data_IF_977195367129
#
_entry.id   IF_977195367129
#
_cell.length_a   1.000
_cell.length_b   1.000
_cell.length_c   1.000
_cell.angle_alpha   90.00
_cell.angle_beta   90.00
_cell.angle_gamma   90.00
#
_symmetry.space_group_name_H-M   'P 1'
#
loop_
_entity.id
_entity.type
_entity.pdbx_description
1 polymer ?
#
# COMPACT_ATOMS: atom_id res chain seq x y z
N UNK A 1 7.11 -13.78 -15.17
CA UNK A 1 6.07 -13.34 -13.22
C UNK A 1 6.03 -11.68 -14.20
N UNK A 2 4.56 -11.82 -13.60
CA UNK A 2 4.47 -10.29 -13.71
C UNK A 2 4.51 -9.27 -12.07
N UNK A 3 4.65 -8.15 -11.90
CA UNK A 3 4.90 -7.39 -10.81
C UNK A 3 3.46 -6.24 -10.73
N UNK A 4 2.75 -6.53 -9.16
CA UNK A 4 1.86 -5.60 -8.95
C UNK A 4 2.71 -5.21 -7.76
N UNK A 5 1.66 -3.72 -7.82
CA UNK A 5 1.84 -2.71 -6.67
C UNK A 5 0.18 -3.30 -5.89
N UNK A 6 0.24 -3.37 -4.61
CA UNK A 6 -0.63 -3.32 -3.76
C UNK A 6 -0.65 -1.96 -2.71
N UNK A 7 -1.59 -1.46 -3.07
CA UNK A 7 -1.60 0.27 -2.52
C UNK A 7 -2.67 -0.32 -1.11
N UNK A 8 -2.15 0.43 0.09
CA UNK A 8 -2.55 0.16 1.23
C UNK A 8 -3.05 1.98 1.57
N UNK A 9 -4.14 2.33 1.49
CA UNK A 9 -4.39 3.81 1.72
C UNK A 9 -4.86 3.75 3.54
N UNK A 10 -5.67 5.52 3.91
CA UNK A 10 -6.05 5.31 4.99
C UNK A 10 -7.05 5.36 5.23
N UNK A 11 -8.12 4.62 4.23
CA UNK A 11 -9.17 4.41 4.26
C UNK A 11 -9.69 2.98 4.67
N UNK A 12 -10.15 2.83 5.93
CA UNK A 12 -10.18 1.87 6.90
C UNK A 12 -11.46 0.64 6.56
N UNK A 13 -11.85 1.38 5.53
CA UNK A 13 -13.05 0.02 4.95
C UNK A 13 -14.05 0.37 5.69
N UNK A 14 -14.32 -1.04 6.53
CA UNK A 14 -15.79 -1.16 6.78
C UNK A 14 -15.09 -0.36 8.38
N UNK A 15 -14.12 -0.20 9.13
CA UNK A 15 -14.03 0.60 9.99
C UNK A 15 -13.53 1.63 10.15
N UNK A 16 -14.21 2.75 11.04
CA UNK A 16 -13.87 4.24 10.55
C UNK A 16 -12.87 4.18 11.51
N UNK A 17 -12.99 4.16 12.71
CA UNK A 17 -12.08 4.65 14.21
C UNK A 17 -10.74 4.12 14.16
N UNK A 18 -9.81 5.70 13.48
CA UNK A 18 -8.63 5.11 13.25
C UNK A 18 -7.87 4.18 14.41
N UNK A 19 -6.75 3.78 13.83
CA UNK A 19 -6.00 2.65 14.15
C UNK A 19 -5.50 3.35 15.73
N UNK A 20 -5.03 4.74 15.79
CA UNK A 20 -4.87 5.27 17.18
C UNK A 20 -5.58 5.28 18.24
N UNK A 21 -6.68 4.97 18.22
CA UNK A 21 -7.85 4.54 19.02
C UNK A 21 -8.07 3.03 19.74
N UNK A 22 -7.79 2.16 18.88
CA UNK A 22 -7.90 1.10 18.83
C UNK A 22 -6.79 0.39 20.27
N UNK A 23 -7.62 -0.05 20.41
CA UNK A 23 -6.59 -1.20 21.99
C UNK A 23 -5.32 -1.66 21.74
N UNK A 24 -4.08 -2.00 22.68
CA UNK A 24 -3.34 -2.27 22.44
C UNK A 24 -3.56 -3.75 21.34
N UNK A 25 -3.96 -4.66 22.60
CA UNK A 25 -4.38 -6.19 21.39
C UNK A 25 -4.54 -6.25 19.91
N UNK A 26 -5.96 -4.97 19.57
CA UNK A 26 -6.05 -5.06 18.29
C UNK A 26 -4.97 -4.83 16.95
N UNK A 27 -4.37 -3.82 18.27
CA UNK A 27 -3.02 -3.18 17.31
C UNK A 27 -2.19 -4.25 16.84
N UNK A 28 -1.60 -5.16 17.88
CA UNK A 28 -1.06 -6.10 17.73
C UNK A 28 -1.67 -7.41 16.97
N UNK A 29 -2.77 -7.67 17.00
CA UNK A 29 -3.20 -8.56 16.40
C UNK A 29 -3.58 -8.16 14.82
N UNK A 30 -3.78 -6.98 14.34
CA UNK A 30 -3.61 -6.09 13.17
C UNK A 30 -1.72 -6.43 12.55
N UNK A 31 -0.66 -6.06 13.42
CA UNK A 31 0.45 -6.25 12.63
C UNK A 31 1.23 -7.49 12.94
N UNK A 32 0.38 -8.37 13.48
CA UNK A 32 1.12 -10.22 14.18
C UNK A 32 0.82 -10.74 12.54
N UNK A 33 -0.95 -10.01 12.01
CA UNK A 33 -1.12 -10.86 10.84
C UNK A 33 -0.78 -9.92 9.60
N UNK A 34 -0.23 -9.14 9.73
CA UNK A 34 0.73 -8.53 8.30
C UNK A 34 2.05 -9.47 8.65
N UNK A 35 2.90 -8.83 9.12
CA UNK A 35 3.92 -9.88 9.82
C UNK A 35 3.99 -11.29 8.99
N UNK A 36 3.02 -12.33 9.41
CA UNK A 36 2.69 -13.60 9.21
C UNK A 36 2.45 -13.79 7.69
N UNK A 37 1.84 -12.74 7.03
CA UNK A 37 1.23 -13.14 5.80
C UNK A 37 2.38 -12.57 4.95
N UNK A 38 3.23 -11.51 5.23
CA UNK A 38 4.27 -11.04 4.52
C UNK A 38 5.31 -12.06 4.78
N UNK A 39 5.49 -12.77 5.43
CA UNK A 39 6.29 -14.04 5.97
C UNK A 39 6.53 -14.97 5.04
N UNK A 40 4.86 -15.45 4.90
CA UNK A 40 4.70 -15.98 4.17
C UNK A 40 4.51 -16.68 2.40
N UNK A 41 4.49 -14.56 2.09
CA UNK A 41 4.81 -14.03 0.44
C UNK A 41 6.13 -13.95 0.32
N UNK A 42 7.51 -13.99 1.60
CA UNK A 42 8.53 -14.00 1.22
C UNK A 42 9.18 -15.28 1.34
N UNK A 43 8.73 -16.18 1.89
CA UNK A 43 8.49 -17.82 1.78
C UNK A 43 8.91 -18.20 0.14
N UNK A 44 7.49 -17.91 -0.29
CA UNK A 44 6.91 -18.30 -1.97
C UNK A 44 7.67 -17.64 -2.79
N UNK A 45 8.72 -16.35 -2.16
CA UNK A 45 9.22 -15.51 -3.12
C UNK A 45 8.07 -14.54 -3.89
N UNK A 46 7.02 -14.49 -3.82
CA UNK A 46 5.71 -13.92 -4.17
C UNK A 46 5.95 -12.52 -3.87
N UNK A 47 7.07 -12.01 -2.54
CA UNK A 47 6.87 -10.49 -1.93
C UNK A 47 8.08 -9.96 -2.26
N UNK A 48 8.22 -9.13 -3.60
CA UNK A 48 10.04 -8.10 -3.47
C UNK A 48 9.76 -7.37 -3.14
N UNK A 49 9.34 -6.95 -1.76
CA UNK A 49 9.15 -5.56 -1.26
C UNK A 49 8.07 -4.47 -0.43
N UNK A 50 8.01 -4.35 0.46
CA UNK A 50 6.94 -2.63 0.78
C UNK A 50 7.01 -2.51 2.33
N UNK A 51 6.37 -1.51 2.71
CA UNK A 51 6.91 -0.77 3.93
C UNK A 51 5.28 0.13 4.47
N UNK A 52 5.31 -0.05 5.30
CA UNK A 52 4.96 1.04 6.42
C UNK A 52 4.87 2.52 6.76
N UNK A 53 4.20 3.52 5.79
CA UNK A 53 4.64 4.62 6.03
C UNK A 53 4.02 5.22 7.42
N UNK A 54 4.46 7.09 7.26
CA UNK A 54 3.85 7.50 8.91
C UNK A 54 3.02 8.33 8.46
N UNK A 55 2.42 8.71 9.33
CA UNK A 55 0.98 9.46 9.23
C UNK A 55 1.21 10.75 8.11
N UNK A 56 -0.25 11.04 7.83
CA UNK A 56 -0.44 12.19 6.41
C UNK A 56 0.02 13.31 7.10
N UNK A 57 0.25 13.84 8.67
CA UNK A 57 0.81 15.11 9.15
C UNK A 57 2.51 14.86 9.00
N UNK A 58 2.77 14.03 8.33
CA UNK A 58 4.17 14.31 8.51
C UNK A 58 4.66 14.16 6.46
N UNK A 59 3.50 13.82 5.79
CA UNK A 59 3.81 13.59 4.71
C UNK A 59 3.68 15.31 3.80
N UNK A 60 4.82 14.93 2.64
CA UNK A 60 4.84 16.83 2.38
C UNK A 60 5.07 16.39 0.29
N UNK A 61 4.74 17.37 -0.27
CA UNK A 61 4.60 17.74 -1.63
C UNK A 61 5.31 18.39 -1.96
N UNK A 62 6.08 17.91 -2.98
CA UNK A 62 7.14 18.75 -3.69
C UNK A 62 7.21 19.17 -5.40
N UNK A 63 7.05 20.00 -5.47
CA UNK A 63 7.22 20.46 -6.81
C UNK A 63 8.32 21.19 -7.42
N UNK A 64 8.98 21.30 -8.31
CA UNK A 64 9.85 22.28 -9.39
C UNK A 64 9.86 22.35 -10.76
N UNK A 65 10.36 23.27 -11.06
CA UNK A 65 10.02 24.25 -12.43
C UNK A 65 11.87 23.53 -12.71
N UNK A 66 12.88 22.95 -12.16
CA UNK A 66 13.98 22.96 -12.22
C UNK A 66 14.77 24.04 -12.62
N UNK A 67 14.15 25.55 -13.04
CA UNK A 67 14.93 26.63 -12.81
C UNK A 67 14.84 27.58 -11.17
N UNK A 68 14.13 27.57 -10.49
CA UNK A 68 14.15 28.39 -9.27
C UNK A 68 13.80 26.96 -8.12
N UNK A 69 13.97 27.03 -6.44
CA UNK A 69 13.89 26.58 -5.57
C UNK A 69 12.01 25.77 -5.67
N UNK A 70 12.83 24.88 -4.82
CA UNK A 70 10.60 23.74 -5.10
C UNK A 70 10.25 24.20 -4.23
N UNK A 71 9.17 24.27 -4.79
CA UNK A 71 7.94 24.43 -3.58
C UNK A 71 7.27 23.81 -3.08
N UNK A 72 7.51 23.67 -1.56
CA UNK A 72 7.08 22.17 -0.73
C UNK A 72 5.68 22.44 -0.07
N UNK A 73 5.13 21.40 0.04
CA UNK A 73 3.86 21.83 0.78
C UNK A 73 3.37 20.48 1.96
N UNK A 74 3.16 21.43 3.22
CA UNK A 74 3.61 20.23 4.07
C UNK A 74 1.71 19.78 4.51
N UNK A 75 1.39 18.51 4.84
CA UNK A 75 0.49 18.01 5.20
C UNK A 75 -0.41 18.77 6.34
N UNK A 76 -1.44 18.45 6.90
CA UNK A 76 -2.57 17.16 5.98
C UNK A 76 -2.55 17.63 4.70
N UNK A 77 -2.87 16.54 3.32
CA UNK A 77 -3.47 17.11 2.28
C UNK A 77 -5.47 16.80 2.74
N UNK A 78 -5.75 17.64 2.14
CA UNK A 78 -7.33 17.46 2.09
C UNK A 78 -7.60 16.25 1.79
N UNK A 79 -7.28 15.42 0.88
CA UNK A 79 -7.80 14.06 0.17
C UNK A 79 -7.19 13.14 1.36
N UNK A 80 -6.72 12.99 2.72
CA UNK A 80 -6.04 12.68 3.03
C UNK A 80 -5.95 11.13 3.72
N UNK A 81 -7.29 10.84 3.05
CA UNK A 81 -7.92 9.27 3.28
C UNK A 81 -7.04 8.66 1.77
N UNK A 82 -6.93 9.73 0.65
CA UNK A 82 -6.08 8.82 -0.70
C UNK A 82 -4.76 8.59 -0.19
N UNK A 83 -4.24 8.86 0.85
CA UNK A 83 -2.50 8.74 1.07
C UNK A 83 -2.52 7.51 1.37
N UNK A 84 -1.02 7.04 0.93
CA UNK A 84 -0.66 5.72 1.32
C UNK A 84 -0.11 5.46 3.05
N UNK A 85 -1.00 4.99 3.44
CA UNK A 85 -0.57 4.14 4.95
C UNK A 85 0.51 3.02 4.51
N UNK A 86 0.44 2.09 3.17
CA UNK A 86 1.72 1.24 2.86
C UNK A 86 1.31 1.13 1.86
N UNK A 87 2.35 0.10 1.13
CA UNK A 87 2.63 -0.77 0.06
C UNK A 87 3.08 -1.97 0.06
N UNK A 88 2.86 -2.71 -1.12
CA UNK A 88 3.80 -4.17 -1.00
C UNK A 88 3.47 -4.14 -2.77
N UNK A 89 4.94 -4.69 -3.16
CA UNK A 89 5.03 -5.35 -4.63
C UNK A 89 5.40 -6.27 -4.42
N UNK A 90 4.65 -7.04 -5.35
CA UNK A 90 4.66 -8.73 -5.38
C UNK A 90 5.30 -8.73 -6.69
N UNK A 91 5.80 -9.95 -6.98
CA UNK A 91 5.53 -10.76 -8.33
C UNK A 91 5.37 -11.96 -8.63
N UNK A 92 4.59 -12.18 -9.22
CA UNK A 92 3.48 -13.28 -9.15
C UNK A 92 2.95 -13.96 -10.83
N UNK A 93 2.70 -15.39 -10.76
CA UNK A 93 2.28 -15.78 -12.14
C UNK A 93 0.87 -15.22 -12.94
N UNK A 94 0.39 -14.58 -12.15
CA UNK A 94 -1.16 -13.77 -13.30
C UNK A 94 -1.40 -12.64 -12.23
N UNK A 95 -2.72 -11.62 -12.57
CA UNK A 95 -3.19 -10.87 -11.75
C UNK A 95 -4.42 -11.04 -11.05
N UNK A 96 -5.05 -12.65 -10.98
CA UNK A 96 -5.98 -13.38 -9.88
C UNK A 96 -5.43 -13.88 -9.29
N UNK A 97 -4.08 -14.19 -9.01
CA UNK A 97 -2.94 -14.24 -8.32
C UNK A 97 -2.64 -12.73 -7.27
N UNK A 98 -2.42 -11.88 -7.71
CA UNK A 98 -2.48 -10.70 -7.31
C UNK A 98 -3.53 -10.01 -6.25
N UNK A 99 -4.57 -10.13 -6.72
CA UNK A 99 -6.09 -10.34 -6.95
C UNK A 99 -6.30 -10.74 -5.40
N UNK A 100 -5.81 -12.20 -5.14
CA UNK A 100 -5.87 -13.23 -3.83
C UNK A 100 -5.33 -12.58 -2.78
N UNK A 101 -4.11 -12.04 -3.13
CA UNK A 101 -3.43 -11.68 -2.09
C UNK A 101 -3.61 -10.32 -1.91
N UNK A 102 -3.92 -9.59 -2.69
CA UNK A 102 -4.81 -8.23 -2.20
C UNK A 102 -6.14 -8.42 -1.05
N UNK A 103 -6.64 -9.59 -1.20
CA UNK A 103 -8.34 -9.73 -0.75
C UNK A 103 -7.23 -10.28 0.61
N UNK A 104 -6.36 -10.75 0.77
CA UNK A 104 -5.71 -11.18 2.27
C UNK A 104 -5.19 -9.62 2.61
N UNK A 105 -4.79 -8.88 2.22
CA UNK A 105 -4.37 -7.74 3.18
C UNK A 105 -5.49 -7.09 3.38
N UNK A 106 -6.84 -6.51 2.34
CA UNK A 106 -8.17 -6.40 2.35
C UNK A 106 -8.22 -6.74 3.97
N UNK A 107 -8.53 -8.11 4.46
CA UNK A 107 -9.43 -8.63 5.56
C UNK A 107 -8.12 -8.56 6.56
N UNK A 108 -7.62 -7.87 7.07
CA UNK A 108 -6.52 -7.82 7.80
C UNK A 108 -7.38 -7.62 9.40
N UNK A 109 -6.91 -8.31 10.40
CA UNK A 109 -8.12 -7.93 11.36
C UNK A 109 -8.19 -6.55 12.20
N UNK A 110 -9.31 -5.54 12.39
CA UNK A 110 -9.19 -4.65 12.69
C UNK A 110 -9.54 -5.05 14.31
N UNK A 111 -10.69 -3.88 15.35
CA UNK A 111 -11.23 -4.07 16.51
C UNK A 111 -11.96 -5.28 16.36
N UNK A 112 -11.35 -6.54 17.79
CA UNK A 112 -12.00 -7.30 17.81
C UNK A 112 -12.28 -8.08 16.77
N UNK A 113 -10.79 -8.59 16.03
CA UNK A 113 -10.63 -9.31 15.28
C UNK A 113 -11.49 -9.31 13.44
N UNK A 114 -12.72 -8.49 13.47
CA UNK A 114 -12.92 -8.45 12.24
C UNK A 114 -12.57 -7.69 10.93
N UNK A 115 -12.55 -8.07 10.35
CA UNK A 115 -11.95 -7.98 9.42
C UNK A 115 -11.83 -6.31 8.69
N UNK A 116 -11.19 -5.78 8.03
CA UNK A 116 -11.01 -4.33 8.04
C UNK A 116 -11.60 -3.92 6.71
N UNK A 117 -12.39 -5.18 6.00
CA UNK A 117 -12.62 -5.05 4.55
C UNK A 117 -12.14 -3.41 4.22
N UNK A 118 -10.66 -3.12 3.70
CA UNK A 118 -10.20 -2.22 3.61
C UNK A 118 -9.65 -2.49 1.98
N UNK A 119 -10.49 -1.53 1.28
CA UNK A 119 -10.25 -1.31 -0.41
C UNK A 119 -8.20 -1.05 -0.68
N UNK A 120 -7.77 -2.23 -1.54
CA UNK A 120 -6.40 -2.23 -1.88
C UNK A 120 -6.62 -2.25 -2.98
N UNK A 121 -5.83 -1.38 -3.65
CA UNK A 121 -5.67 -0.53 -5.00
C UNK A 121 -4.41 -2.07 -5.64
N UNK A 122 -4.62 -2.51 -6.25
CA UNK A 122 -4.18 -3.63 -7.14
C UNK A 122 -3.61 -2.74 -8.36
N UNK A 123 -2.71 -2.50 -8.51
CA UNK A 123 -2.08 -1.76 -9.88
C UNK A 123 -0.81 -2.56 -10.26
N UNK A 124 -0.67 -3.13 -11.65
CA UNK A 124 0.55 -3.56 -12.27
C UNK A 124 1.85 -3.07 -12.91
N UNK A 125 2.97 -3.09 -12.11
CA UNK A 125 4.05 -2.37 -12.23
C UNK A 125 4.74 -2.52 -13.82
N UNK A 126 4.75 -1.55 -14.36
CA UNK A 126 5.48 -1.20 -15.79
C UNK A 126 6.54 -2.19 -15.62
N UNK A 127 6.83 -3.17 -16.90
CA UNK A 127 8.09 -3.83 -17.24
C UNK A 127 8.22 -3.10 -18.81
N UNK A 128 9.33 -3.61 -19.00
CA UNK A 128 10.07 -3.25 -20.49
C UNK A 128 9.40 -2.77 -21.60
N UNK A 129 8.51 -3.67 -21.78
CA UNK A 129 7.46 -3.82 -22.88
C UNK A 129 7.19 -2.22 -23.09
N UNK A 130 6.32 -2.20 -21.87
CA UNK A 130 5.65 -1.14 -21.60
C UNK A 130 6.15 0.26 -21.52
N UNK A 131 7.57 0.16 -21.36
CA UNK A 131 8.37 1.36 -21.22
C UNK A 131 9.10 1.69 -22.56
N UNK A 132 8.98 0.96 -23.71
CA UNK A 132 9.34 0.97 -25.29
C UNK A 132 8.22 1.25 -26.02
N UNK A 133 6.77 0.85 -25.52
CA UNK A 133 5.78 1.72 -25.69
C UNK A 133 5.82 3.32 -25.78
N UNK A 134 5.94 3.43 -24.91
CA UNK A 134 5.94 5.03 -24.18
C UNK A 134 6.94 5.97 -24.58
N UNK A 135 8.49 5.59 -25.11
CA UNK A 135 9.51 6.18 -25.91
C UNK A 135 9.75 4.76 -26.79
N UNK A 136 9.43 5.08 -28.00
CA UNK A 136 9.46 4.60 -29.20
C UNK A 136 11.14 4.35 -29.84
N UNK A 137 11.49 5.52 -29.22
CA UNK A 137 12.56 6.14 -30.11
C UNK A 137 13.75 6.49 -29.28
N UNK A 138 14.07 5.87 -28.24
CA UNK A 138 15.38 6.41 -27.16
C UNK A 138 15.56 7.66 -26.31
#
# INVERSE_FOLDING_TARGET
MTKFLLIVDYNGGAIDTPMTEWSPEDVKAHMDYYDKLNAELRESGELIGGEALTGPELAKSVTSDGVAAPVVTDGPFLESKELLAGFQVIDVESEERAIEIAALVSQVPGPGGVPLQQPIGVRRVMDEADYQELNPLG
#
